data_IF_735285409527
#
_entry.id   IF_735285409527
#
_cell.length_a   1.000
_cell.length_b   1.000
_cell.length_c   1.000
_cell.angle_alpha   90.00
_cell.angle_beta   90.00
_cell.angle_gamma   90.00
#
_symmetry.space_group_name_H-M   'P 1'
#
loop_
_entity.id
_entity.type
_entity.pdbx_description
1 polymer ?
#
# COMPACT_ATOMS: atom_id res chain seq x y z
N UNK A 1 -6.75 2.49 -13.63
CA UNK A 1 -7.35 3.49 -12.45
C UNK A 1 -6.47 4.52 -12.71
N UNK A 2 -6.87 5.51 -13.28
CA UNK A 2 -5.96 6.70 -13.28
C UNK A 2 -6.16 7.69 -12.24
N UNK A 3 -5.16 8.52 -11.82
CA UNK A 3 -4.85 9.56 -11.06
C UNK A 3 -4.79 10.81 -11.58
N UNK A 4 -5.12 11.89 -11.33
CA UNK A 4 -4.52 13.38 -11.64
C UNK A 4 -4.46 14.06 -9.91
N UNK A 5 -3.64 15.43 -9.95
CA UNK A 5 -4.08 16.30 -8.79
C UNK A 5 -5.12 16.67 -8.18
N UNK A 6 -6.34 16.61 -8.85
CA UNK A 6 -7.67 16.33 -8.04
C UNK A 6 -8.52 15.87 -8.01
N UNK A 7 -8.35 14.50 -8.94
CA UNK A 7 -9.33 13.08 -8.47
C UNK A 7 -8.53 11.95 -8.89
N UNK A 8 -8.95 10.79 -8.77
CA UNK A 8 -8.81 9.71 -8.92
C UNK A 8 -10.09 8.81 -9.65
N UNK A 9 -10.11 8.56 -10.95
CA UNK A 9 -10.90 8.08 -11.46
C UNK A 9 -10.76 6.71 -12.13
N UNK A 10 -11.90 5.81 -11.33
CA UNK A 10 -12.13 3.89 -12.03
C UNK A 10 -12.32 3.82 -13.51
N UNK A 11 -11.61 3.42 -14.20
CA UNK A 11 -12.05 3.43 -15.64
C UNK A 11 -12.29 1.76 -16.12
N UNK A 12 -13.48 1.13 -16.10
CA UNK A 12 -14.02 0.07 -17.27
C UNK A 12 -13.72 -0.10 -18.71
N UNK A 13 -12.43 0.08 -19.34
CA UNK A 13 -12.60 0.25 -21.04
C UNK A 13 -13.64 -0.53 -21.61
N UNK A 14 -14.19 -2.05 -21.27
CA UNK A 14 -14.57 -2.84 -21.98
C UNK A 14 -16.15 -2.36 -21.77
N UNK A 15 -16.85 -1.99 -20.59
CA UNK A 15 -17.94 -1.55 -20.59
C UNK A 15 -18.30 0.28 -21.04
N UNK A 16 -16.81 0.76 -21.12
CA UNK A 16 -16.43 2.20 -21.11
C UNK A 16 -17.54 3.11 -19.96
N UNK A 17 -17.32 2.12 -18.87
CA UNK A 17 -18.32 2.76 -17.68
C UNK A 17 -16.67 3.93 -17.12
N UNK A 18 -16.98 5.18 -16.05
CA UNK A 18 -15.88 5.72 -15.20
C UNK A 18 -17.08 6.10 -14.62
N UNK A 19 -15.98 5.93 -13.43
CA UNK A 19 -16.41 6.39 -11.54
C UNK A 19 -15.48 7.25 -10.88
N UNK A 20 -15.76 8.21 -10.76
CA UNK A 20 -14.79 9.64 -10.03
C UNK A 20 -15.03 9.07 -8.37
N UNK A 21 -14.02 8.75 -8.04
CA UNK A 21 -13.97 8.87 -6.45
C UNK A 21 -14.16 9.20 -5.85
N UNK A 22 -15.31 9.71 -4.79
CA UNK A 22 -14.94 10.98 -3.99
C UNK A 22 -13.76 11.35 -2.93
N UNK A 23 -13.58 12.82 -3.31
CA UNK A 23 -12.48 13.06 -2.21
C UNK A 23 -12.47 12.37 -0.58
N UNK A 24 -11.83 12.07 0.10
CA UNK A 24 -11.84 11.68 1.40
C UNK A 24 -12.01 12.88 2.56
N UNK A 25 -13.02 12.63 3.36
CA UNK A 25 -13.02 13.98 4.08
C UNK A 25 -11.87 13.86 5.24
N UNK A 26 -11.54 12.68 5.25
CA UNK A 26 -10.93 12.51 6.74
C UNK A 26 -9.26 13.06 6.56
N UNK A 27 -9.02 13.52 7.73
CA UNK A 27 -7.12 14.03 7.70
C UNK A 27 -6.80 15.05 7.51
N UNK A 28 -5.77 15.69 7.72
CA UNK A 28 -5.17 16.62 7.02
C UNK A 28 -4.43 16.08 5.99
N UNK A 29 -3.71 17.43 4.81
CA UNK A 29 -2.94 16.81 3.78
C UNK A 29 -2.04 15.73 3.90
N UNK A 30 -1.83 14.12 3.24
CA UNK A 30 -0.70 13.35 3.32
C UNK A 30 0.53 14.32 2.25
N UNK A 31 1.50 14.00 2.77
CA UNK A 31 2.95 14.44 2.46
C UNK A 31 3.14 13.75 0.86
N UNK A 32 2.49 12.87 0.79
CA UNK A 32 2.63 11.56 -0.13
C UNK A 32 1.36 10.34 -0.01
N UNK A 33 0.25 9.90 -1.12
CA UNK A 33 -0.26 8.85 -1.04
C UNK A 33 0.64 7.94 -2.32
N UNK A 34 0.01 6.68 -2.12
CA UNK A 34 0.31 5.43 -3.03
C UNK A 34 -0.99 4.54 -3.35
N UNK A 35 -1.29 4.13 -4.28
CA UNK A 35 -2.53 3.47 -4.21
C UNK A 35 -2.18 2.24 -4.77
N UNK A 36 -3.45 1.03 -4.70
CA UNK A 36 -3.80 0.08 -5.15
C UNK A 36 -4.88 0.00 -5.57
N UNK A 37 -4.95 -0.78 -6.40
CA UNK A 37 -6.59 -1.33 -7.13
C UNK A 37 -6.10 -2.74 -7.46
N UNK A 38 -7.61 -3.39 -6.78
CA UNK A 38 -7.75 -4.31 -6.94
C UNK A 38 -9.35 -5.13 -7.52
N UNK A 39 -9.55 -6.27 -7.54
CA UNK A 39 -10.76 -6.98 -7.07
C UNK A 39 -11.31 -7.55 -6.30
N UNK A 40 -11.79 -7.77 -5.04
CA UNK A 40 -12.49 -8.70 -3.90
C UNK A 40 -13.37 -9.45 -4.82
N UNK A 41 -13.08 -10.65 -4.73
CA UNK A 41 -13.84 -11.68 -5.37
C UNK A 41 -14.23 -12.42 -4.23
N UNK A 42 -14.74 -12.47 -3.38
CA UNK A 42 -15.99 -12.74 -2.43
C UNK A 42 -16.64 -11.82 -1.87
N UNK A 43 -16.70 -10.49 -2.01
CA UNK A 43 -17.75 -9.53 -1.68
C UNK A 43 -18.26 -8.69 -3.27
N UNK A 44 -17.76 -9.34 -4.40
CA UNK A 44 -18.00 -9.16 -5.35
C UNK A 44 -18.09 -7.48 -5.90
N UNK A 45 -16.52 -6.96 -5.15
CA UNK A 45 -16.39 -5.06 -5.26
C UNK A 45 -15.16 -5.37 -6.10
N UNK A 46 -15.02 -3.82 -6.31
CA UNK A 46 -13.88 -3.15 -6.77
C UNK A 46 -13.31 -2.30 -5.50
N UNK A 47 -12.01 -2.72 -5.04
CA UNK A 47 -11.22 -1.84 -4.07
C UNK A 47 -10.08 -0.79 -4.56
N UNK A 48 -9.83 0.20 -4.25
CA UNK A 48 -8.86 0.83 -4.12
C UNK A 48 -8.51 1.13 -2.95
N UNK A 49 -7.33 0.79 -2.67
CA UNK A 49 -6.20 0.91 -1.27
C UNK A 49 -5.53 1.99 -1.39
N UNK A 50 -5.46 3.16 -0.47
CA UNK A 50 -4.73 4.21 -0.49
C UNK A 50 -3.72 3.83 0.62
N UNK A 51 -2.22 4.13 0.74
CA UNK A 51 -1.56 4.28 1.52
C UNK A 51 -1.20 5.57 1.98
N UNK A 52 -1.65 6.59 3.19
CA UNK A 52 -1.12 7.78 3.06
C UNK A 52 0.00 8.17 4.14
N UNK A 53 1.10 8.93 3.91
CA UNK A 53 2.31 8.87 4.34
C UNK A 53 1.92 10.71 4.83
N UNK A 54 2.54 11.12 6.17
CA UNK A 54 2.48 12.34 7.00
C UNK A 54 3.95 12.20 7.74
N UNK A 55 4.14 13.69 7.50
CA UNK A 55 5.62 14.16 8.38
C UNK A 55 5.68 13.70 9.42
N UNK A 56 4.63 14.03 10.42
CA UNK A 56 4.62 13.73 12.01
C UNK A 56 4.05 12.76 12.61
N UNK A 57 3.07 12.09 11.65
CA UNK A 57 2.48 11.06 12.28
C UNK A 57 2.76 9.78 11.67
N UNK A 58 2.23 8.39 12.01
CA UNK A 58 2.51 6.88 11.16
C UNK A 58 1.26 7.11 9.82
N UNK A 59 1.94 6.02 8.99
CA UNK A 59 1.44 6.06 8.01
C UNK A 59 -0.10 5.61 8.09
N UNK A 60 -1.10 6.00 7.15
CA UNK A 60 -2.51 5.62 7.34
C UNK A 60 -3.12 4.62 6.14
N UNK A 61 -3.40 3.43 6.50
CA UNK A 61 -4.59 3.01 5.34
C UNK A 61 -6.13 2.98 4.89
N UNK A 62 -6.22 2.99 4.13
CA UNK A 62 -7.80 3.51 3.77
C UNK A 62 -8.25 3.17 2.64
N UNK A 63 -9.57 2.37 2.61
CA UNK A 63 -10.30 1.37 1.51
C UNK A 63 -11.20 2.32 0.85
N UNK A 64 -11.29 2.29 -0.56
CA UNK A 64 -12.56 2.63 -1.25
C UNK A 64 -13.16 1.39 -1.77
N UNK A 65 -14.55 1.19 -1.21
CA UNK A 65 -15.68 0.37 -1.72
C UNK A 65 -16.44 1.03 -3.19
N UNK A 66 -16.29 0.37 -4.28
CA UNK A 66 -16.61 0.92 -5.36
C UNK A 66 -18.46 0.66 -5.45
N UNK A 67 -18.78 -0.55 -4.54
CA UNK A 67 -20.34 -0.87 -4.28
C UNK A 67 -21.14 -0.15 -3.31
N UNK A 68 -19.73 0.21 -2.17
CA UNK A 68 -20.69 1.40 -1.26
C UNK A 68 -20.42 3.16 -1.16
N UNK A 69 -19.72 3.02 -2.29
CA UNK A 69 -19.43 4.78 -2.88
C UNK A 69 -18.83 5.05 -1.49
N UNK A 70 -17.68 4.24 -0.86
CA UNK A 70 -17.16 5.12 0.49
C UNK A 70 -15.83 5.10 0.71
N UNK A 71 -15.03 5.56 1.27
CA UNK A 71 -13.81 4.87 2.11
C UNK A 71 -14.24 4.92 3.64
N UNK A 72 -13.67 3.72 3.93
CA UNK A 72 -13.40 3.05 5.08
C UNK A 72 -11.91 3.43 5.45
N UNK A 73 -11.67 3.22 6.92
CA UNK A 73 -9.77 3.65 7.97
C UNK A 73 -9.73 1.93 8.00
N UNK A 74 -8.62 1.32 7.97
CA UNK A 74 -7.91 0.42 8.59
C UNK A 74 -6.71 0.85 9.15
N UNK A 75 -6.66 0.98 10.62
CA UNK A 75 -6.03 0.45 11.35
C UNK A 75 -4.73 1.74 11.42
N UNK A 76 -3.96 1.42 11.96
CA UNK A 76 -2.22 2.14 12.15
C UNK A 76 -1.34 1.77 11.37
N UNK A 77 -0.59 2.02 10.21
CA UNK A 77 0.14 1.32 9.25
C UNK A 77 1.71 1.64 9.69
N UNK A 78 2.37 0.81 10.49
CA UNK A 78 3.65 0.62 11.32
C UNK A 78 4.61 0.72 9.81
N UNK A 79 3.95 0.85 8.81
CA UNK A 79 5.47 1.23 7.49
C UNK A 79 5.55 2.27 6.65
N UNK A 80 6.08 2.98 6.42
CA UNK A 80 6.51 3.43 5.33
C UNK A 80 6.56 3.16 4.21
N UNK A 81 6.04 3.54 2.76
CA UNK A 81 6.17 3.47 1.29
C UNK A 81 7.09 4.94 0.98
N UNK A 82 8.25 4.10 1.06
CA UNK A 82 9.39 5.79 0.16
C UNK A 82 9.14 5.92 -1.07
N UNK A 83 8.70 4.62 -1.78
CA UNK A 83 8.99 4.63 -3.55
C UNK A 83 7.32 5.32 -3.52
N UNK A 84 7.22 6.45 -4.87
CA UNK A 84 5.96 6.65 -5.95
C UNK A 84 5.73 6.09 -6.30
N UNK A 85 5.79 4.52 -6.12
CA UNK A 85 5.13 3.22 -7.01
C UNK A 85 3.83 3.05 -6.18
N UNK A 86 3.09 2.53 -7.09
CA UNK A 86 1.30 2.22 -6.52
C UNK A 86 1.94 0.55 -6.53
N UNK A 87 0.58 -0.47 -6.09
CA UNK A 87 0.69 -1.44 -5.47
C UNK A 87 0.48 -2.15 -6.85
N UNK A 88 1.15 -3.76 -6.97
CA UNK A 88 1.13 -4.73 -7.60
C UNK A 88 0.28 -5.59 -7.73
N UNK A 89 -0.49 -6.11 -7.43
CA UNK A 89 -1.57 -7.34 -7.81
C UNK A 89 -0.42 -8.58 -8.28
N UNK A 90 -0.14 -9.51 -7.23
CA UNK A 90 0.56 -10.54 -7.27
C UNK A 90 -0.46 -11.66 -7.01
N UNK A 91 -1.15 -12.89 -7.96
CA UNK A 91 -1.75 -14.05 -6.70
C UNK A 91 -2.87 -13.42 -6.26
N UNK A 92 -3.82 -12.51 -6.43
CA UNK A 92 -5.27 -11.96 -6.18
C UNK A 92 -4.80 -10.98 -4.90
N UNK A 93 -3.28 -10.89 -4.46
CA UNK A 93 -2.96 -9.80 -3.64
C UNK A 93 -2.35 -8.53 -4.08
N UNK A 94 -2.41 -7.24 -3.52
CA UNK A 94 -1.51 -5.94 -4.14
C UNK A 94 0.08 -6.02 -2.84
N UNK A 95 0.73 -5.78 -3.38
CA UNK A 95 2.22 -6.07 -2.88
C UNK A 95 2.80 -4.60 -3.25
N UNK A 96 3.49 -3.85 -1.97
CA UNK A 96 4.57 -2.28 -1.91
C UNK A 96 5.30 -2.92 -1.32
N UNK A 97 6.53 -2.44 -1.77
CA UNK A 97 8.16 -2.30 -1.06
C UNK A 97 7.83 -1.12 0.15
N UNK A 98 8.41 -1.76 0.87
CA UNK A 98 7.94 -0.98 2.38
C UNK A 98 9.12 -0.62 3.28
N UNK A 99 9.00 0.40 3.83
CA UNK A 99 10.23 0.53 5.16
C UNK A 99 9.39 0.39 6.63
N UNK A 100 9.95 -0.23 7.57
CA UNK A 100 9.92 -0.35 8.97
C UNK A 100 11.29 0.52 9.58
N UNK A 101 10.41 1.30 10.52
CA UNK A 101 11.82 2.25 11.39
C UNK A 101 11.84 0.91 12.92
N UNK A 102 13.35 0.59 12.84
CA UNK A 102 13.93 -0.10 13.56
C UNK A 102 14.86 0.71 15.00
N UNK A 103 14.08 0.91 16.02
CA UNK A 103 15.06 1.70 17.31
C UNK A 103 15.61 0.65 17.65
N UNK A 104 17.32 0.84 17.74
CA UNK A 104 17.93 0.18 18.76
C UNK A 104 18.88 1.21 19.61
N UNK A 105 18.32 1.51 20.91
CA UNK A 105 18.68 2.47 21.40
C UNK A 105 18.73 3.43 21.09
N UNK A 106 19.76 4.48 20.75
CA UNK A 106 19.23 5.78 19.61
C UNK A 106 20.21 6.01 18.51
N UNK A 107 19.95 4.67 17.76
CA UNK A 107 20.39 4.39 16.68
C UNK A 107 18.99 4.14 15.97
N UNK A 108 18.34 5.43 14.54
CA UNK A 108 17.19 4.57 13.94
C UNK A 108 17.77 4.20 12.66
N UNK A 109 17.43 2.84 12.38
CA UNK A 109 17.55 2.29 11.13
C UNK A 109 16.51 1.95 10.41
N UNK A 110 16.33 1.71 8.70
CA UNK A 110 15.26 1.83 8.29
C UNK A 110 15.70 0.23 7.63
N UNK A 111 14.23 -0.83 7.72
CA UNK A 111 14.74 -2.15 7.14
C UNK A 111 13.69 -2.08 6.10
N UNK A 112 13.94 -2.26 4.56
CA UNK A 112 12.94 -2.60 4.10
C UNK A 112 12.58 -4.03 4.06
N UNK A 113 11.08 -3.81 3.74
CA UNK A 113 10.21 -5.22 3.68
C UNK A 113 9.03 -5.39 2.45
N UNK A 114 8.83 -6.05 2.10
CA UNK A 114 7.38 -6.17 1.23
C UNK A 114 6.42 -6.61 2.34
N UNK A 115 4.78 -5.59 1.59
CA UNK A 115 4.02 -6.07 2.30
C UNK A 115 2.99 -6.12 1.13
N UNK A 116 1.92 -7.22 1.34
CA UNK A 116 1.05 -7.61 1.12
C UNK A 116 -0.30 -7.42 1.76
N UNK A 117 -1.44 -7.09 0.66
CA UNK A 117 -2.72 -6.56 1.13
C UNK A 117 -3.48 -8.06 0.63
N UNK A 118 -3.94 -8.59 1.18
CA UNK A 118 -5.05 -9.63 0.34
C UNK A 118 -6.38 -8.79 0.79
N UNK A 119 -7.16 -8.96 -0.65
CA UNK A 119 -8.38 -8.37 -0.34
C UNK A 119 -9.27 -9.21 -0.19
N UNK A 120 -9.05 -10.73 -0.43
CA UNK A 120 -10.12 -12.11 0.47
C UNK A 120 -10.37 -12.06 1.74
N UNK A 121 -9.02 -11.71 2.69
CA UNK A 121 -8.79 -11.80 4.06
C UNK A 121 -8.92 -10.42 4.76
N UNK A 122 -8.92 -9.39 4.11
CA UNK A 122 -8.65 -7.70 4.23
C UNK A 122 -7.90 -7.62 4.80
N UNK A 123 -6.54 -8.24 4.76
CA UNK A 123 -5.35 -8.78 5.86
C UNK A 123 -3.75 -8.07 5.19
N UNK A 124 -3.16 -7.60 5.92
CA UNK A 124 -1.50 -6.86 5.11
C UNK A 124 -1.08 -8.19 6.18
N UNK A 125 0.11 -8.81 5.04
CA UNK A 125 0.96 -9.60 5.62
C UNK A 125 2.34 -9.37 5.03
N UNK A 126 4.04 -9.33 5.85
CA UNK A 126 5.00 -9.29 5.18
C UNK A 126 4.80 -10.74 4.74
N UNK A 127 5.88 -10.45 3.45
CA UNK A 127 6.70 -11.21 2.31
C UNK A 127 7.92 -11.26 2.60
N UNK A 128 8.44 -12.70 2.77
CA UNK A 128 9.90 -12.20 3.01
C UNK A 128 10.76 -12.02 2.09
N UNK A 129 11.45 -11.48 1.78
CA UNK A 129 12.53 -11.19 0.46
C UNK A 129 13.38 -12.43 -0.02
N UNK A 130 13.05 -12.88 -0.88
CA UNK A 130 13.84 -14.49 -1.36
C UNK A 130 15.70 -14.12 -1.08
N UNK A 131 16.01 -15.06 -0.86
CA UNK A 131 16.99 -15.15 0.46
C UNK A 131 18.25 -14.50 -0.13
N UNK A 132 18.16 -14.55 -1.86
CA UNK A 132 19.12 -14.03 -3.17
C UNK A 132 19.40 -12.60 -2.83
N UNK A 133 18.57 -12.01 -2.46
CA UNK A 133 18.39 -10.52 -2.30
C UNK A 133 17.81 -9.82 -1.12
N UNK A 134 18.69 -10.30 -0.27
CA UNK A 134 18.47 -10.11 1.15
C UNK A 134 20.31 -9.52 0.98
N UNK A 135 20.40 -8.19 0.90
CA UNK A 135 22.11 -7.69 0.51
C UNK A 135 22.34 -8.15 2.03
N UNK A 136 23.56 -9.31 2.16
CA UNK A 136 24.16 -9.37 2.71
C UNK A 136 24.57 -8.04 3.53
N UNK A 137 25.16 -7.43 4.93
CA UNK A 137 25.50 -6.53 5.64
C UNK A 137 26.32 -6.70 4.95
N UNK A 138 27.19 -5.69 4.62
CA UNK A 138 28.29 -5.42 3.76
C UNK A 138 29.85 -6.47 5.17
N UNK A 139 30.08 -7.43 4.35
CA UNK A 139 31.47 -8.15 4.89
C UNK A 139 31.64 -9.01 5.51
N UNK A 140 30.51 -10.43 5.61
CA UNK A 140 31.05 -11.76 6.25
C UNK A 140 31.19 -12.72 4.65
N UNK A 141 32.53 -12.77 4.14
CA UNK A 141 32.33 -14.16 2.80
C UNK A 141 32.78 -15.39 4.10
N UNK A 142 32.34 -16.23 4.29
CA UNK A 142 32.20 -17.32 4.34
C UNK A 142 32.89 -17.53 3.54
N UNK A 143 34.03 -18.15 3.66
CA UNK A 143 35.13 -19.00 2.85
C UNK A 143 34.64 -20.46 2.93
N UNK A 144 34.30 -21.35 2.20
CA UNK A 144 34.46 -23.00 1.98
C UNK A 144 35.15 -23.42 1.32
#
# INVERSE_FOLDING_TARGET
MYKDNNFICLWNPSTRKRNIIPSKSFHGKPSRSVYGFCSNAYVKDYEVVEISLFLKRESEVTFYSLRRNSWQRIQVFPYAIRTGRGGVIINGALHWKAHRSRKNGLLQSFESVIIAYDAGGESFREVPYPDHLIRSPCGLRVAT
#
